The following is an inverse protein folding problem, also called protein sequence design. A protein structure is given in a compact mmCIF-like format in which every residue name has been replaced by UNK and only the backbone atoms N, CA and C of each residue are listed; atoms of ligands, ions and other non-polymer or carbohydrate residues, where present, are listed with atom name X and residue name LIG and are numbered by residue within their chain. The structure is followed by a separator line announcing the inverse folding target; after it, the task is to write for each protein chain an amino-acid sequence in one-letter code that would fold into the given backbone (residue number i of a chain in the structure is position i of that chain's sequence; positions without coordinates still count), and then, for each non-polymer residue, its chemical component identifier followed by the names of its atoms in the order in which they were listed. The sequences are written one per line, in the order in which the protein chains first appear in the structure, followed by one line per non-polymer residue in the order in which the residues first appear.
data_IF_977442104237
#
_entry.id   IF_977442104237
#
_cell.length_a   1.000
_cell.length_b   1.000
_cell.length_c   1.000
_cell.angle_alpha   90.00
_cell.angle_beta   90.00
_cell.angle_gamma   90.00
#
_symmetry.space_group_name_H-M   'P 1'
#
loop_
_entity.id
_entity.type
_entity.pdbx_description
1 polymer ?
#
# COMPACT_ATOMS: atom_id res chain seq x y z
N UNK A 1 -14.05 1.48 1.55
CA UNK A 1 -14.22 2.52 0.40
C UNK A 1 -14.48 3.88 0.38
N UNK A 2 -13.67 4.78 0.51
CA UNK A 2 -14.77 5.82 -0.24
C UNK A 2 -14.23 6.64 -1.97
N UNK A 3 -15.27 6.72 -2.49
CA UNK A 3 -15.44 6.55 -3.82
C UNK A 3 -15.20 7.65 -4.29
N UNK A 4 -15.21 8.80 -3.55
CA UNK A 4 -14.34 10.02 -4.22
C UNK A 4 -13.19 10.06 -4.78
N UNK A 5 -12.04 9.24 -3.60
CA UNK A 5 -10.71 9.25 -3.53
C UNK A 5 -10.61 8.32 -4.44
N UNK A 6 -11.29 7.14 -4.86
CA UNK A 6 -11.41 6.16 -5.90
C UNK A 6 -11.49 7.31 -7.50
N UNK A 7 -12.22 7.94 -7.45
CA UNK A 7 -12.89 8.92 -8.56
C UNK A 7 -11.59 9.85 -8.81
N UNK A 8 -11.10 10.08 -8.23
CA UNK A 8 -9.53 10.91 -8.37
C UNK A 8 -8.18 10.16 -8.87
N UNK A 9 -8.39 9.17 -8.08
CA UNK A 9 -7.32 7.82 -8.81
C UNK A 9 -7.64 7.96 -10.52
N UNK A 10 -9.14 7.36 -11.04
CA UNK A 10 -9.34 7.49 -11.95
C UNK A 10 -8.85 8.14 -12.96
N UNK A 11 -10.04 9.53 -12.63
CA UNK A 11 -9.48 11.00 -13.24
C UNK A 11 -7.67 10.94 -13.61
N UNK A 12 -6.67 10.50 -12.82
CA UNK A 12 -5.56 11.18 -12.77
C UNK A 12 -4.51 9.74 -13.22
N UNK A 13 -5.32 8.35 -13.31
CA UNK A 13 -4.79 7.59 -13.88
C UNK A 13 -5.36 7.02 -15.58
N UNK A 14 -6.62 7.84 -16.27
CA UNK A 14 -7.50 7.86 -16.93
C UNK A 14 -7.37 6.00 -17.56
N UNK A 15 -7.98 5.38 -16.13
CA UNK A 15 -8.37 3.94 -16.29
C UNK A 15 -9.32 3.63 -15.24
N UNK A 16 -10.42 2.96 -15.20
CA UNK A 16 -11.60 2.67 -14.37
C UNK A 16 -11.96 0.86 -15.26
N UNK A 17 -11.72 0.05 -13.84
CA UNK A 17 -12.03 -0.71 -14.04
C UNK A 17 -13.21 -1.47 -12.74
N UNK A 18 -14.41 -2.30 -13.77
CA UNK A 18 -14.70 -3.23 -12.71
C UNK A 18 -14.98 -4.42 -12.96
N UNK A 19 -14.80 -5.26 -12.28
CA UNK A 19 -14.66 -6.67 -11.99
C UNK A 19 -16.15 -7.06 -11.33
N UNK A 20 -17.10 -7.67 -11.77
CA UNK A 20 -17.95 -8.87 -11.21
C UNK A 20 -17.58 -9.85 -11.03
N UNK A 21 -17.90 -10.41 -9.55
CA UNK A 21 -17.29 -11.45 -8.93
C UNK A 21 -18.17 -12.08 -8.27
N UNK A 22 -18.83 -13.45 -8.98
CA UNK A 22 -19.36 -14.28 -8.60
C UNK A 22 -19.84 -14.32 -6.99
N UNK A 23 -18.63 -14.80 -6.08
CA UNK A 23 -18.99 -14.71 -4.78
C UNK A 23 -18.32 -14.20 -3.73
N UNK A 24 -18.22 -12.68 -4.73
CA UNK A 24 -17.11 -11.98 -4.08
C UNK A 24 -17.73 -10.27 -4.20
N UNK A 25 -19.11 -10.15 -4.85
CA UNK A 25 -19.52 -8.91 -5.61
C UNK A 25 -18.23 -8.00 -6.28
N UNK A 26 -18.70 -6.53 -6.53
CA UNK A 26 -18.36 -5.40 -7.07
C UNK A 26 -16.34 -5.44 -6.40
N UNK A 27 -15.31 -5.49 -7.25
CA UNK A 27 -14.09 -4.69 -7.58
C UNK A 27 -13.73 -3.83 -8.29
N UNK A 28 -13.44 -2.76 -7.73
CA UNK A 28 -12.95 -1.61 -8.93
C UNK A 28 -11.73 -1.15 -9.18
N UNK A 29 -11.12 -0.87 -10.06
CA UNK A 29 -9.72 -1.54 -10.26
C UNK A 29 -9.27 0.04 -11.10
N UNK A 30 -7.99 0.53 -11.31
CA UNK A 30 -7.50 1.13 -11.63
C UNK A 30 -6.11 0.68 -12.05
N UNK A 31 -5.07 0.98 -13.05
CA UNK A 31 -3.43 0.77 -13.66
C UNK A 31 -2.89 0.26 -12.55
N UNK A 32 -2.90 0.42 -11.40
CA UNK A 32 -2.31 0.07 -9.88
C UNK A 32 -3.02 -0.12 -8.79
N UNK A 33 -3.92 -0.58 -8.89
CA UNK A 33 -4.81 -0.98 -7.45
C UNK A 33 -5.96 -1.42 -7.67
N UNK A 34 -6.65 -2.42 -7.22
CA UNK A 34 -8.13 -2.99 -7.10
C UNK A 34 -8.34 -2.95 -5.47
N UNK A 35 -9.60 -2.58 -5.49
CA UNK A 35 -10.77 -2.29 -4.53
C UNK A 35 -11.83 -2.85 -4.44
N UNK A 36 -11.89 -3.85 -3.27
CA UNK A 36 -13.26 -4.22 -2.86
C UNK A 36 -14.46 -3.17 -2.74
N UNK A 37 -15.08 -3.22 -3.63
CA UNK A 37 -16.55 -2.57 -3.51
C UNK A 37 -18.39 -3.08 -3.32
N UNK A 38 -18.20 -4.17 -2.28
CA UNK A 38 -19.16 -4.48 -2.25
C UNK A 38 -20.28 -3.66 -1.19
N UNK A 39 -20.14 -2.74 -0.86
CA UNK A 39 -20.99 -1.54 -0.75
C UNK A 39 -21.76 -0.67 -1.76
N UNK A 40 -21.38 -1.10 -3.17
CA UNK A 40 -21.67 -0.46 -4.00
C UNK A 40 -22.94 -0.82 -4.67
N UNK A 41 -24.39 -0.52 -5.05
CA UNK A 41 -25.22 -1.00 -6.26
C UNK A 41 -24.45 -1.64 -6.98
N UNK A 42 -24.99 -2.81 -7.37
CA UNK A 42 -24.43 -3.40 -8.88
C UNK A 42 -25.03 -2.48 -10.00
N UNK A 43 -23.81 -2.51 -10.69
CA UNK A 43 -23.72 -1.48 -11.81
C UNK A 43 -22.60 -2.32 -13.04
N UNK A 44 -23.87 -2.38 -14.21
CA UNK A 44 -23.38 -2.60 -15.53
C UNK A 44 -23.59 -2.10 -16.63
N UNK A 45 -21.97 -1.95 -17.43
CA UNK A 45 -22.02 -1.05 -18.77
C UNK A 45 -21.80 0.27 -18.40
N UNK A 46 -20.96 1.28 -18.63
CA UNK A 46 -20.33 2.39 -18.87
C UNK A 46 -20.85 3.65 -18.14
N UNK A 47 -22.55 3.59 -18.82
CA UNK A 47 -23.31 4.80 -18.16
C UNK A 47 -23.49 4.40 -16.49
N UNK A 48 -23.90 3.31 -16.14
CA UNK A 48 -24.15 3.28 -14.71
C UNK A 48 -22.89 3.08 -14.14
N UNK A 49 -22.07 2.67 -14.69
CA UNK A 49 -20.67 2.69 -13.78
C UNK A 49 -20.43 4.51 -13.17
N UNK A 50 -20.51 4.88 -14.56
CA UNK A 50 -20.34 6.63 -14.42
C UNK A 50 -20.95 7.60 -14.14
N UNK A 51 -22.21 7.06 -13.78
CA UNK A 51 -23.39 7.39 -12.92
C UNK A 51 -23.35 7.05 -11.59
N UNK A 52 -23.02 6.04 -10.98
CA UNK A 52 -22.53 5.59 -9.61
C UNK A 52 -21.22 6.53 -9.02
N UNK A 53 -20.06 6.57 -10.25
CA UNK A 53 -18.79 7.34 -10.03
C UNK A 53 -18.99 8.95 -9.86
N UNK A 54 -20.36 9.29 -9.91
CA UNK A 54 -20.59 10.40 -10.23
C UNK A 54 -19.97 11.49 -10.98
N UNK A 55 -19.52 10.71 -12.20
CA UNK A 55 -18.08 11.48 -13.02
C UNK A 55 -18.87 12.03 -14.18
N UNK A 56 -18.34 14.02 -14.94
CA UNK A 56 -19.04 13.99 -15.83
C UNK A 56 -18.51 13.36 -16.79
N UNK A 57 -19.34 13.44 -17.93
CA UNK A 57 -19.13 13.05 -19.33
C UNK A 57 -17.72 13.54 -20.06
N UNK A 58 -17.47 15.04 -20.22
CA UNK A 58 -15.74 15.83 -20.04
C UNK A 58 -14.88 14.91 -19.63
N UNK A 59 -15.42 14.36 -17.88
CA UNK A 59 -13.70 13.49 -17.19
C UNK A 59 -13.79 12.09 -17.75
N UNK A 60 -14.74 11.55 -18.22
CA UNK A 60 -14.95 10.27 -18.32
C UNK A 60 -14.32 10.01 -19.67
N UNK A 61 -14.82 10.73 -20.87
CA UNK A 61 -13.63 10.75 -22.44
C UNK A 61 -12.09 10.80 -21.96
N UNK A 62 -11.47 10.93 -21.23
CA UNK A 62 -10.07 10.06 -21.05
C UNK A 62 -9.88 9.41 -20.37
N UNK A 63 -10.91 8.33 -19.61
CA UNK A 63 -10.86 7.45 -19.20
C UNK A 63 -11.30 6.01 -19.80
N UNK A 64 -10.18 4.79 -19.97
CA UNK A 64 -10.31 3.66 -20.62
C UNK A 64 -11.47 3.37 -19.22
N UNK A 65 -12.29 2.26 -19.94
CA UNK A 65 -13.31 1.79 -19.20
C UNK A 65 -13.01 -0.09 -19.72
N UNK A 66 -13.03 -0.24 -18.32
CA UNK A 66 -12.50 -2.36 -18.85
C UNK A 66 -13.64 -2.82 -17.64
N UNK A 67 -14.78 -3.33 -18.28
CA UNK A 67 -15.75 -4.29 -17.52
C UNK A 67 -15.71 -5.74 -17.77
N UNK A 68 -15.38 -6.79 -16.50
CA UNK A 68 -15.43 -8.09 -16.42
C UNK A 68 -15.85 -8.72 -15.56
N UNK A 69 -16.29 -10.00 -15.90
CA UNK A 69 -17.08 -10.99 -15.05
C UNK A 69 -16.24 -12.04 -15.21
N UNK A 70 -15.86 -12.25 -13.82
CA UNK A 70 -15.10 -13.46 -13.38
C UNK A 70 -15.46 -14.33 -12.35
N UNK A 71 -15.41 -15.61 -12.25
CA UNK A 71 -15.80 -16.56 -11.79
C UNK A 71 -15.51 -16.51 -10.32
N UNK A 72 -14.23 -16.35 -10.12
CA UNK A 72 -13.59 -16.58 -9.01
C UNK A 72 -12.89 -15.14 -8.43
N UNK A 73 -12.97 -14.80 -7.33
CA UNK A 73 -11.88 -13.84 -6.79
C UNK A 73 -10.61 -14.20 -6.74
N UNK A 74 -10.15 -15.41 -7.00
CA UNK A 74 -8.61 -15.74 -6.87
C UNK A 74 -7.78 -16.11 -8.29
N UNK A 75 -8.55 -14.90 -8.82
CA UNK A 75 -7.60 -14.58 -10.29
C UNK A 75 -8.25 -13.27 -11.26
N UNK A 76 -8.31 -11.92 -10.14
CA UNK A 76 -8.45 -10.87 -10.75
C UNK A 76 -7.11 -9.95 -11.69
N UNK A 77 -7.19 -10.25 -12.70
CA UNK A 77 -6.14 -9.91 -13.49
C UNK A 77 -4.67 -10.88 -12.99
N UNK A 78 -5.47 -11.68 -12.98
CA UNK A 78 -4.16 -12.87 -12.03
C UNK A 78 -3.76 -12.48 -10.51
N UNK A 79 -4.52 -11.66 -9.81
CA UNK A 79 -4.15 -11.39 -8.54
C UNK A 79 -5.33 -12.67 -7.79
N UNK A 80 -4.22 -13.18 -6.61
CA UNK A 80 -5.69 -13.41 -5.74
C UNK A 80 -6.15 -12.88 -4.77
N UNK A 81 -7.54 -12.18 -4.86
CA UNK A 81 -7.49 -11.44 -3.50
C UNK A 81 -8.53 -12.41 -2.80
N UNK A 82 -8.42 -13.47 -2.42
CA UNK A 82 -9.38 -14.03 -0.97
C UNK A 82 -8.95 -13.55 0.00
N UNK A 83 -9.80 -13.85 0.69
CA UNK A 83 -9.52 -13.57 2.13
C UNK A 83 -7.88 -14.07 2.63
N UNK A 84 -8.00 -15.05 2.19
CA UNK A 84 -6.42 -15.94 2.78
C UNK A 84 -6.08 -16.07 1.18
N UNK A 85 -4.79 -16.68 0.82
CA UNK A 85 -3.66 -17.05 0.10
C UNK A 85 -2.54 -18.20 0.83
N UNK A 86 -2.28 -18.75 0.32
CA UNK A 86 -1.48 -19.32 -0.22
C UNK A 86 -0.22 -19.51 -0.17
N UNK A 87 1.09 -19.18 1.11
CA UNK A 87 2.66 -18.35 0.90
C UNK A 87 2.21 -16.71 0.82
N UNK A 88 1.20 -15.89 1.60
CA UNK A 88 0.86 -14.75 1.92
C UNK A 88 1.95 -14.46 2.47
N UNK A 89 2.56 -13.43 2.85
CA UNK A 89 3.71 -12.79 3.69
C UNK A 89 3.62 -11.59 4.57
N UNK A 90 3.78 -11.54 5.82
CA UNK A 90 3.26 -10.23 6.40
C UNK A 90 4.47 -9.47 5.78
N UNK A 91 4.61 -7.95 5.95
CA UNK A 91 5.69 -7.09 5.97
C UNK A 91 5.51 -6.02 7.02
N UNK A 92 6.75 -5.40 7.05
CA UNK A 92 6.81 -3.86 8.31
C UNK A 92 7.17 -2.79 7.22
N UNK A 93 6.73 -1.88 7.69
CA UNK A 93 7.08 -0.52 6.72
C UNK A 93 8.13 -0.30 7.35
N UNK A 94 8.79 0.27 6.81
CA UNK A 94 10.67 0.88 6.37
C UNK A 94 9.93 2.28 6.88
N UNK A 95 11.14 2.91 7.71
CA UNK A 95 11.01 4.79 7.83
C UNK A 95 11.53 5.53 6.68
N UNK A 96 11.93 4.64 5.48
CA UNK A 96 12.54 5.36 4.80
C UNK A 96 11.60 5.64 3.49
N UNK A 97 11.16 6.17 2.79
CA UNK A 97 10.85 6.56 1.66
C UNK A 97 11.66 6.86 0.39
N UNK A 98 10.78 6.09 -0.99
CA UNK A 98 12.00 6.79 -2.24
C UNK A 98 10.95 7.35 -3.15
N UNK A 99 11.81 8.58 -3.16
CA UNK A 99 10.96 9.72 -4.28
C UNK A 99 12.29 9.53 -5.51
N UNK A 100 12.37 8.79 -6.16
CA UNK A 100 13.00 9.02 -7.74
C UNK A 100 12.06 10.15 -8.38
N UNK A 101 12.32 11.13 -8.95
CA UNK A 101 12.21 11.43 -10.13
C UNK A 101 10.70 12.75 -9.56
N UNK A 102 10.57 12.64 -8.41
CA UNK A 102 9.86 13.08 -7.84
C UNK A 102 8.07 12.32 -7.24
N UNK A 103 8.29 11.11 -7.76
CA UNK A 103 7.42 9.89 -8.05
C UNK A 103 7.48 9.30 -6.13
N UNK A 104 6.36 9.81 -5.16
CA UNK A 104 6.91 9.40 -3.75
C UNK A 104 6.18 7.96 -3.88
N UNK A 105 7.22 7.27 -3.08
CA UNK A 105 6.90 5.69 -3.04
C UNK A 105 7.47 5.64 -1.89
N UNK A 106 5.99 4.73 -0.57
CA UNK A 106 6.75 4.23 0.48
C UNK A 106 7.18 2.79 0.01
N UNK A 107 7.74 2.00 1.12
CA UNK A 107 8.46 0.75 0.63
C UNK A 107 8.28 0.08 1.78
N UNK A 108 7.62 -1.43 2.16
CA UNK A 108 7.79 -2.35 3.01
C UNK A 108 8.78 -3.49 2.76
N UNK A 109 9.57 -3.94 3.74
CA UNK A 109 9.90 -5.44 3.58
C UNK A 109 9.49 -6.46 3.84
N UNK A 110 8.89 -7.47 2.78
CA UNK A 110 8.66 -8.78 3.52
C UNK A 110 9.16 -9.38 4.62
N UNK A 111 8.88 -9.94 5.92
CA UNK A 111 9.19 -10.26 7.08
C UNK A 111 10.14 -11.97 6.64
N UNK A 112 9.14 -12.63 5.53
CA UNK A 112 10.01 -13.84 5.69
C UNK A 112 11.39 -14.08 4.82
N UNK A 113 11.52 -13.04 3.13
CA UNK A 113 12.77 -13.39 2.82
C UNK A 113 13.37 -11.79 2.48
N UNK A 114 12.86 -10.72 3.31
CA UNK A 114 13.77 -9.42 2.97
C UNK A 114 13.39 -8.42 2.17
N UNK A 115 12.66 -9.41 1.29
CA UNK A 115 12.58 -8.37 0.03
C UNK A 115 11.83 -7.34 -0.05
N UNK A 116 12.26 -6.09 -0.97
CA UNK A 116 11.05 -5.20 -0.51
C UNK A 116 9.99 -4.50 -1.89
N UNK A 117 9.06 -4.25 -1.37
CA UNK A 117 8.13 -3.71 -2.33
C UNK A 117 7.75 -2.28 -2.39
N UNK A 118 7.85 -1.54 -2.99
CA UNK A 118 7.89 -0.38 -3.45
C UNK A 118 6.57 0.03 -4.00
N UNK A 119 5.64 1.11 -3.22
CA UNK A 119 4.43 1.42 -3.97
C UNK A 119 4.26 3.05 -3.83
N UNK A 120 2.74 3.10 -4.48
CA UNK A 120 2.40 4.64 -4.33
C UNK A 120 1.36 5.16 -3.20
N UNK A 121 1.94 5.47 -2.41
CA UNK A 121 0.69 5.71 -0.88
C UNK A 121 -0.36 6.65 -1.06
N UNK A 122 -0.33 7.18 -2.22
CA UNK A 122 -1.15 8.07 -2.94
C UNK A 122 -2.30 6.92 -3.13
N UNK A 123 -2.66 5.36 -3.90
CA UNK A 123 -3.17 4.44 -4.04
C UNK A 123 -3.90 4.01 -3.09
N UNK A 124 -3.74 4.28 -1.69
CA UNK A 124 -4.51 3.81 -0.37
C UNK A 124 -5.00 4.82 0.17
N UNK A 125 -5.15 6.14 -1.12
CA UNK A 125 -6.35 7.48 -0.33
C UNK A 125 -7.86 6.87 -0.79
N UNK A 126 -8.40 5.43 -1.49
CA UNK A 126 -9.53 5.08 -0.97
C UNK A 126 -10.06 4.85 0.28
N UNK A 127 -8.94 4.32 0.70
CA UNK A 127 -9.00 3.13 2.28
C UNK A 127 -8.49 3.95 3.39
N UNK A 128 -7.82 5.39 2.76
CA UNK A 128 -6.96 5.98 4.18
C UNK A 128 -7.89 5.91 5.93
N UNK A 129 -9.54 5.82 5.18
CA UNK A 129 -10.15 6.39 6.30
C UNK A 129 -10.15 5.11 7.61
N UNK A 130 -10.26 3.51 6.82
CA UNK A 130 -10.37 2.63 7.08
C UNK A 130 -8.98 2.16 8.06
N UNK A 131 -8.37 2.74 7.15
CA UNK A 131 -6.57 2.35 7.80
C UNK A 131 -6.14 2.97 8.85
N UNK A 132 -7.00 4.53 9.12
CA UNK A 132 -6.83 5.18 10.35
C UNK A 132 -7.78 4.61 11.45
N UNK A 133 -8.96 4.44 11.30
CA UNK A 133 -10.20 3.89 11.90
C UNK A 133 -9.87 2.27 12.57
N UNK A 134 -9.28 1.24 11.76
CA UNK A 134 -9.26 -0.03 11.84
C UNK A 134 -7.99 -0.32 12.73
N UNK A 135 -7.56 -0.76 13.75
CA UNK A 135 -6.75 -1.39 14.43
C UNK A 135 -6.40 -2.86 13.87
N UNK A 136 -6.67 -3.24 13.06
CA UNK A 136 -6.89 -4.84 12.39
C UNK A 136 -6.27 -4.50 10.77
N UNK A 137 -5.84 -3.33 10.71
CA UNK A 137 -5.34 -3.04 9.37
C UNK A 137 -3.87 -3.86 9.25
N UNK A 138 -3.64 -4.71 8.43
CA UNK A 138 -2.65 -5.72 7.99
C UNK A 138 -2.01 -5.39 6.82
N UNK A 139 -0.82 -5.47 5.95
CA UNK A 139 -0.26 -5.32 4.73
C UNK A 139 0.85 -6.52 4.40
N UNK A 140 0.18 -7.38 3.53
CA UNK A 140 0.88 -8.51 3.16
C UNK A 140 1.38 -8.51 1.65
N UNK A 141 2.42 -9.53 1.45
CA UNK A 141 2.68 -9.34 0.08
C UNK A 141 2.31 -10.94 -0.46
N UNK A 142 1.43 -10.75 -1.72
CA UNK A 142 1.36 -12.26 -2.40
C UNK A 142 2.40 -11.83 -3.52
N UNK A 143 2.27 -13.25 -4.53
CA UNK A 143 2.99 -13.78 -6.23
C UNK A 143 1.49 -14.10 -6.89
N UNK A 144 1.59 -13.20 -7.73
CA UNK A 144 0.97 -13.56 -9.04
C UNK A 144 1.90 -14.81 -9.51
N UNK A 145 0.97 -15.85 -10.44
CA UNK A 145 1.56 -16.65 -11.32
C UNK A 145 3.01 -16.57 -12.47
N UNK A 146 2.68 -15.22 -12.62
CA UNK A 146 4.02 -14.83 -13.26
C UNK A 146 5.14 -14.70 -12.50
N UNK A 147 5.29 -14.78 -11.00
CA UNK A 147 6.13 -14.11 -10.28
C UNK A 147 6.19 -13.25 -9.38
N UNK A 148 5.68 -12.11 -10.41
CA UNK A 148 5.12 -10.69 -9.94
C UNK A 148 4.29 -10.22 -8.71
N UNK A 149 5.06 -9.73 -7.61
CA UNK A 149 4.93 -9.09 -6.40
C UNK A 149 3.97 -8.41 -6.48
N UNK A 150 2.98 -8.47 -5.22
CA UNK A 150 2.10 -7.31 -5.18
C UNK A 150 1.71 -7.40 -3.84
N UNK A 151 1.10 -5.94 -3.34
CA UNK A 151 0.94 -5.69 -2.19
C UNK A 151 -0.61 -5.86 -1.66
N UNK A 152 -1.51 -6.24 -0.68
CA UNK A 152 -2.46 -6.57 -0.09
C UNK A 152 -2.69 -6.08 1.04
N UNK A 153 -3.71 -5.18 1.05
CA UNK A 153 -4.29 -4.53 2.45
C UNK A 153 -5.22 -5.21 3.12
N UNK A 154 -5.44 -5.35 4.18
CA UNK A 154 -6.47 -6.18 4.62
C UNK A 154 -7.05 -4.92 6.01
N UNK A 155 -8.42 -5.54 6.32
CA UNK A 155 -8.70 -5.09 7.88
C UNK A 155 -9.57 -6.81 8.35
N UNK A 156 -8.37 -6.98 9.10
CA UNK A 156 -8.32 -8.73 9.42
C UNK A 156 -8.74 -9.40 8.91
N UNK A 157 -9.38 -10.38 8.18
CA UNK A 157 -9.27 -11.59 7.33
C UNK A 157 -9.80 -10.68 5.72
N UNK A 158 -10.63 -10.16 5.74
CA UNK A 158 -11.16 -9.31 5.11
C UNK A 158 -9.86 -8.57 3.56
N UNK A 159 -9.82 -8.86 2.83
CA UNK A 159 -8.96 -7.96 1.60
C UNK A 159 -9.83 -6.94 1.07
N UNK A 160 -9.20 -5.81 1.74
CA UNK A 160 -9.99 -4.64 1.14
C UNK A 160 -9.41 -3.98 -0.14
N UNK A 161 -7.75 -3.75 -0.72
CA UNK A 161 -7.28 -4.10 -1.81
C UNK A 161 -6.13 -4.47 -1.99
N UNK A 162 -5.72 -4.68 -3.42
CA UNK A 162 -4.53 -5.33 -4.11
C UNK A 162 -3.56 -3.76 -4.72
N UNK A 163 -2.53 -3.74 -4.40
CA UNK A 163 -1.92 -2.27 -5.11
C UNK A 163 -0.62 -2.93 -5.54
N UNK A 164 -0.25 -2.54 -7.35
CA UNK A 164 0.70 -3.06 -7.91
C UNK A 164 1.78 -2.37 -7.51
N UNK A 165 3.05 -2.90 -7.55
CA UNK A 165 4.40 -2.20 -7.29
C UNK A 165 5.09 -1.30 -8.08
N UNK A 166 5.80 -0.42 -7.80
CA UNK A 166 6.86 0.54 -8.47
C UNK A 166 7.77 -0.14 -8.77
N UNK A 167 8.63 -0.28 -9.89
CA UNK A 167 9.68 -0.44 -9.91
C UNK A 167 10.92 0.63 -9.87
N UNK A 168 11.07 0.78 -8.50
CA UNK A 168 12.19 1.82 -8.28
C UNK A 168 13.73 1.24 -8.31
N UNK A 169 13.62 0.35 -7.62
CA UNK A 169 15.33 -0.11 -7.24
C UNK A 169 15.98 -0.38 -9.28
N UNK A 170 17.01 0.27 -9.38
CA UNK A 170 17.52 0.00 -10.21
C UNK A 170 19.08 0.60 -10.50
N UNK A 171 19.86 -0.09 -11.39
CA UNK A 171 21.26 0.57 -11.56
C UNK A 171 21.44 2.13 -11.30
N UNK A 172 20.79 2.99 -12.16
CA UNK A 172 20.70 4.00 -11.99
C UNK A 172 20.32 4.46 -10.40
N UNK A 173 19.17 4.39 -10.27
CA UNK A 173 18.89 4.79 -8.62
C UNK A 173 19.87 3.90 -7.72
N UNK A 174 20.72 2.92 -7.85
CA UNK A 174 21.66 2.90 -6.82
C UNK A 174 22.97 3.92 -6.70
N UNK A 175 23.02 4.23 -8.21
CA UNK A 175 24.35 4.71 -8.18
C UNK A 175 23.77 6.36 -7.68
N UNK A 176 22.73 6.78 -7.75
CA UNK A 176 22.22 8.34 -7.23
C UNK A 176 21.96 8.12 -5.74
N UNK A 177 21.99 7.60 -5.11
CA UNK A 177 21.44 7.07 -4.01
C UNK A 177 23.13 7.08 -3.02
N UNK A 178 23.89 6.47 -3.75
CA UNK A 178 25.41 6.01 -2.83
C UNK A 178 26.20 7.40 -2.93
N UNK A 179 25.71 8.47 -4.36
CA UNK A 179 25.83 9.43 -4.54
C UNK A 179 25.73 10.71 -3.22
N UNK A 180 24.79 10.79 -3.12
CA UNK A 180 23.47 11.34 -1.83
C UNK A 180 24.24 10.69 -0.94
N UNK A 181 24.15 9.39 -0.39
CA UNK A 181 24.59 9.30 0.97
C UNK A 181 26.31 9.70 1.16
N UNK A 182 27.21 9.77 0.28
CA UNK A 182 28.73 10.28 0.40
C UNK A 182 28.10 11.83 0.80
N UNK A 183 26.98 12.92 0.07
CA UNK A 183 27.11 14.13 -0.12
C UNK A 183 26.59 14.04 1.92
N UNK A 184 25.65 13.41 2.04
CA UNK A 184 24.87 13.79 3.53
C UNK A 184 26.05 13.27 4.44
N UNK A 185 27.14 12.24 4.21
CA UNK A 185 27.86 11.75 5.18
C UNK A 185 28.53 13.15 5.23
N UNK A 186 29.34 13.91 4.47
CA UNK A 186 30.39 14.87 4.43
C UNK A 186 29.39 15.80 4.90
N UNK A 187 28.17 16.46 4.88
CA UNK A 187 27.90 17.70 5.26
C UNK A 187 27.50 16.89 7.17
N UNK A 188 26.84 16.06 7.41
CA UNK A 188 26.75 15.24 8.58
C UNK A 188 28.32 16.03 9.37
N UNK A 189 29.44 15.51 8.52
CA UNK A 189 30.84 15.86 9.99
C UNK A 189 31.34 17.31 9.77
N UNK A 190 30.43 17.71 8.03
CA UNK A 190 31.33 19.31 8.59
C UNK A 190 30.66 20.51 9.56
N UNK A 191 29.26 20.13 9.39
CA UNK A 191 28.65 20.88 10.71
C UNK A 191 28.61 20.05 12.36
N UNK A 192 29.45 18.66 12.26
CA UNK A 192 29.97 18.46 13.58
C UNK A 192 31.53 19.21 13.69
N UNK A 193 32.32 19.21 13.21
CA UNK A 193 32.74 19.85 12.99
C UNK A 193 33.35 21.84 13.38
N UNK A 194 31.79 22.27 13.14
CA UNK A 194 31.43 23.17 13.73
C UNK A 194 30.97 23.36 14.65
N UNK A 195 30.62 22.50 15.70
CA UNK A 195 30.10 22.24 16.97
C UNK A 195 28.25 22.61 16.72
N UNK A 196 27.89 22.62 15.24
CA UNK A 196 26.61 23.06 15.38
C UNK A 196 25.27 21.85 15.94
N UNK A 197 25.67 20.55 16.56
CA UNK A 197 25.22 19.75 17.22
C UNK A 197 25.27 19.65 18.86
N UNK A 198 25.37 20.85 19.06
CA UNK A 198 26.04 20.63 20.80
C UNK A 198 24.10 21.28 21.33
N UNK A 199 23.24 20.76 20.83
CA UNK A 199 21.97 20.66 22.05
C UNK A 199 20.71 19.61 21.59
N UNK A 200 20.72 18.71 20.59
CA UNK A 200 20.20 17.58 20.06
C UNK A 200 20.70 16.18 20.52
N UNK A 201 21.44 15.88 21.44
CA UNK A 201 21.52 14.60 22.02
C UNK A 201 20.58 13.90 22.99
N UNK A 202 19.33 13.32 22.24
CA UNK A 202 18.43 11.78 23.02
C UNK A 202 17.61 12.26 23.96
N UNK A 203 16.66 12.75 23.93
CA UNK A 203 15.19 11.99 24.72
C UNK A 203 14.76 10.59 23.83
N UNK A 204 15.61 9.82 23.99
CA UNK A 204 14.21 8.39 23.51
C UNK A 204 13.30 8.55 24.78
N UNK A 205 12.56 8.54 24.78
CA UNK A 205 10.96 8.33 25.54
C UNK A 205 11.24 7.32 26.13
N UNK A 206 11.40 7.36 27.58
CA UNK A 206 11.82 5.52 28.29
C UNK A 206 10.96 5.26 28.18
N UNK A 207 11.12 3.32 27.41
CA UNK A 207 10.19 2.53 27.66
C UNK A 207 10.04 2.17 28.78
N UNK A 208 8.55 2.33 29.49
CA UNK A 208 7.53 1.59 30.24
C UNK A 208 8.40 0.40 31.18
N UNK A 209 9.69 0.24 32.45
CA UNK A 209 10.10 -0.71 32.78
C UNK A 209 8.99 -1.43 33.19
N UNK A 210 7.72 -2.42 32.66
CA UNK A 210 6.95 -3.46 33.09
C UNK A 210 7.92 -4.34 33.43
N UNK A 211 8.44 -4.53 34.93
CA UNK A 211 8.68 -5.50 35.22
C UNK A 211 8.06 -5.99 36.48
N UNK A 212 7.73 -7.16 36.02
CA UNK A 212 6.22 -8.19 36.73
C UNK A 212 7.80 -9.13 37.35
N UNK A 213 8.26 -9.06 38.33
CA UNK A 213 8.95 -9.85 39.34
C UNK A 213 7.79 -11.12 40.19
N UNK A 214 7.60 -11.98 39.48
CA UNK A 214 7.28 -13.09 40.44
C UNK A 214 7.69 -13.98 41.85
N UNK A 215 6.81 -13.75 42.92
CA UNK A 215 7.54 -14.71 44.00
C UNK A 215 8.25 -15.34 43.81
N UNK A 216 9.09 -15.57 45.21
CA UNK A 216 8.67 -16.93 45.91
C UNK A 216 8.71 -16.74 47.34
N UNK A 217 8.22 -18.09 46.98
CA UNK A 217 8.02 -19.26 48.52
C UNK A 217 7.96 -18.69 49.89
N UNK A 218 7.16 -19.03 51.35
CA UNK A 218 7.26 -19.63 52.63
C UNK A 218 8.42 -19.25 53.10
N UNK A 219 8.57 -18.78 53.81
CA UNK A 219 8.49 -19.31 55.65
C UNK A 219 8.24 -18.67 57.12
N UNK A 220 7.59 -19.64 57.78
CA UNK A 220 6.95 -19.15 58.95
C UNK A 220 5.64 -18.53 59.26
#
# INVERSE_FOLDING_TARGET
MKLSKYVKLVKGGGYCMVAHVEDSGIWLGTRSAIFRATELPDMVGEEQVRTVLDMPEKAWEKVHFDERWEGTVKSIFGMNLSDYADGEQDTEKLKVMAAPDGLWCDCRRSMDDGELIFYREAMLSPLAEQIKESDYIRYTVRKMESGQRYLVVHDGFEVLAAIMPVRIVTEKYLADLSEFQALCTEQFYRERARGEFAAQETEEPDAEQIGMEDAPENEN
#
